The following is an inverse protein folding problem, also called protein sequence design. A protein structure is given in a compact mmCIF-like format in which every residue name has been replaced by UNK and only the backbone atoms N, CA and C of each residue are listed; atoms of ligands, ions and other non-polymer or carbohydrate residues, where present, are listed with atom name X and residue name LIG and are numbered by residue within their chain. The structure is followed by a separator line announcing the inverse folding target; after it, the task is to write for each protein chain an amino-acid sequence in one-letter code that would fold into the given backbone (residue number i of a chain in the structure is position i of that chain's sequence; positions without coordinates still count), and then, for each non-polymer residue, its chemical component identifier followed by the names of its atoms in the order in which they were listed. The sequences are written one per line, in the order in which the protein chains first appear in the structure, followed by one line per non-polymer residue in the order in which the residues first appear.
data_IF_829095007935
#
_entry.id   IF_829095007935
#
_cell.length_a   1.000
_cell.length_b   1.000
_cell.length_c   1.000
_cell.angle_alpha   90.00
_cell.angle_beta   90.00
_cell.angle_gamma   90.00
#
_symmetry.space_group_name_H-M   'P 1'
#
loop_
_entity.id
_entity.type
_entity.pdbx_description
1 polymer ?
#
# COMPACT_ATOMS: atom_id res chain seq x y z
N UNK A 1 -36.70 -19.91 33.90
CA UNK A 1 -35.13 -19.68 33.83
C UNK A 1 -34.82 -20.39 32.59
N UNK A 2 -35.65 -19.87 31.28
CA UNK A 2 -35.31 -20.19 29.76
C UNK A 2 -34.53 -19.07 28.80
N UNK A 3 -35.15 -17.86 29.25
CA UNK A 3 -35.21 -16.28 28.92
C UNK A 3 -33.24 -16.31 28.80
N UNK A 4 -32.36 -17.09 29.64
CA UNK A 4 -30.96 -16.46 29.99
C UNK A 4 -29.96 -16.90 28.57
N UNK A 5 -30.64 -18.56 28.54
CA UNK A 5 -29.59 -19.54 27.36
C UNK A 5 -29.78 -18.83 25.95
N UNK A 6 -30.82 -18.21 25.72
CA UNK A 6 -31.58 -17.63 24.29
C UNK A 6 -30.82 -16.63 24.22
N UNK A 7 -30.47 -15.73 25.32
CA UNK A 7 -29.84 -14.38 25.18
C UNK A 7 -28.36 -14.07 24.97
N UNK A 8 -27.74 -15.51 25.51
CA UNK A 8 -26.61 -15.94 25.59
C UNK A 8 -26.12 -16.71 24.03
N UNK A 9 -26.83 -17.12 23.59
CA UNK A 9 -26.95 -17.53 22.18
C UNK A 9 -26.63 -16.65 21.35
N UNK A 10 -27.66 -15.75 21.14
CA UNK A 10 -27.73 -15.00 20.43
C UNK A 10 -26.50 -13.44 20.53
N UNK A 11 -25.74 -13.47 21.18
CA UNK A 11 -24.70 -12.62 21.38
C UNK A 11 -23.28 -13.09 20.85
N UNK A 12 -23.40 -14.60 20.68
CA UNK A 12 -21.98 -14.70 20.35
C UNK A 12 -22.61 -14.95 18.55
N UNK A 13 -23.68 -15.44 18.16
CA UNK A 13 -23.72 -14.96 16.58
C UNK A 13 -23.81 -13.29 16.05
N UNK A 14 -23.32 -12.53 17.24
CA UNK A 14 -23.39 -10.57 16.15
C UNK A 14 -21.57 -11.06 16.30
N UNK A 15 -20.92 -11.02 17.32
CA UNK A 15 -19.68 -11.70 17.34
C UNK A 15 -18.73 -11.66 16.08
N UNK A 16 -19.09 -12.97 15.44
CA UNK A 16 -18.99 -13.73 14.05
C UNK A 16 -18.92 -12.48 12.89
N UNK A 17 -19.96 -11.50 12.50
CA UNK A 17 -20.38 -10.89 11.37
C UNK A 17 -19.27 -9.66 11.75
N UNK A 18 -18.74 -9.33 13.09
CA UNK A 18 -17.68 -7.75 12.39
C UNK A 18 -16.48 -7.76 11.84
N UNK A 19 -16.22 -9.16 11.58
CA UNK A 19 -14.95 -9.04 10.52
C UNK A 19 -14.75 -7.64 9.72
N UNK A 20 -14.72 -7.06 9.86
CA UNK A 20 -13.91 -5.55 9.14
C UNK A 20 -13.67 -5.97 7.96
N UNK A 21 -13.75 -5.81 6.54
CA UNK A 21 -12.81 -5.84 5.56
C UNK A 21 -11.43 -4.93 5.84
N UNK A 22 -10.55 -5.58 6.13
CA UNK A 22 -9.12 -4.93 5.84
C UNK A 22 -9.34 -3.93 4.70
N UNK A 23 -8.93 -2.74 4.85
CA UNK A 23 -8.73 -1.71 3.49
C UNK A 23 -7.90 -2.14 3.07
N UNK A 24 -8.07 -2.77 1.46
CA UNK A 24 -7.16 -3.11 0.93
C UNK A 24 -6.74 -2.26 -0.92
N UNK A 25 -6.11 -1.27 -0.44
CA UNK A 25 -6.10 -0.47 -1.97
C UNK A 25 -5.84 -1.02 -2.64
N UNK A 26 -6.54 -0.64 -3.74
CA UNK A 26 -6.98 -1.25 -5.19
C UNK A 26 -6.82 -0.34 -6.28
N UNK A 27 -5.69 -0.40 -7.53
CA UNK A 27 -5.81 0.01 -8.74
C UNK A 27 -5.27 -0.80 -9.73
N UNK A 28 -5.39 -0.46 -10.91
CA UNK A 28 -5.15 -1.10 -12.09
C UNK A 28 -4.28 -0.28 -12.80
N UNK A 29 -3.14 -1.25 -13.47
CA UNK A 29 -2.22 -0.24 -14.99
C UNK A 29 -1.98 -1.43 -15.51
N UNK A 30 -2.13 -1.25 -16.75
CA UNK A 30 -1.94 -2.40 -18.28
C UNK A 30 -2.69 -3.34 -17.68
N UNK A 31 -3.63 -3.59 -17.35
CA UNK A 31 -4.29 -4.40 -17.36
C UNK A 31 -4.25 -5.58 -16.33
N UNK A 32 -3.26 -5.17 -15.42
CA UNK A 32 -2.92 -5.63 -13.82
C UNK A 32 -3.28 -4.66 -12.94
N UNK A 33 -3.83 -5.61 -12.01
CA UNK A 33 -4.79 -5.19 -11.02
C UNK A 33 -3.95 -5.57 -9.86
N UNK A 34 -3.56 -4.50 -8.81
CA UNK A 34 -2.96 -4.28 -8.23
C UNK A 34 -3.25 -4.05 -6.55
N UNK A 35 -2.87 -4.88 -5.81
CA UNK A 35 -3.55 -4.61 -4.27
C UNK A 35 -2.83 -4.59 -3.35
N UNK A 36 -2.96 -3.28 -2.41
CA UNK A 36 -2.42 -3.26 -0.95
C UNK A 36 -2.51 -3.64 0.08
N UNK A 37 -2.29 -4.28 0.59
CA UNK A 37 -3.12 -4.94 2.32
C UNK A 37 -2.30 -4.09 3.58
N UNK A 38 -3.28 -3.90 4.35
CA UNK A 38 -2.17 -2.88 5.60
C UNK A 38 -0.84 -3.27 5.90
N UNK A 39 -1.00 -4.98 5.68
CA UNK A 39 0.45 -5.59 6.38
C UNK A 39 1.67 -5.41 5.44
N UNK A 40 1.26 -4.81 4.28
CA UNK A 40 2.39 -4.23 3.28
C UNK A 40 2.57 -5.51 2.31
N UNK A 41 1.68 -6.25 1.85
CA UNK A 41 1.74 -7.26 1.32
C UNK A 41 1.19 -6.55 -0.48
N UNK A 42 1.55 -7.18 -1.46
CA UNK A 42 1.18 -6.55 -2.48
C UNK A 42 0.80 -8.22 -3.36
N UNK A 43 -0.56 -7.58 -3.41
CA UNK A 43 -1.17 -9.07 -4.45
C UNK A 43 -1.01 -8.45 -5.92
N UNK A 44 -0.73 -9.23 -6.76
CA UNK A 44 -0.65 -8.57 -7.96
C UNK A 44 -1.06 -9.72 -9.35
N UNK A 45 -2.20 -9.15 -9.96
CA UNK A 45 -2.91 -10.36 -10.53
C UNK A 45 -2.72 -9.57 -12.36
N UNK A 46 -2.24 -10.24 -13.15
CA UNK A 46 -1.84 -9.77 -14.34
C UNK A 46 -2.80 -10.74 -15.42
N UNK A 47 -2.91 -10.08 -16.65
CA UNK A 47 -4.46 -10.69 -17.91
C UNK A 47 -3.83 -12.18 -18.17
N UNK A 48 -2.88 -13.05 -17.85
CA UNK A 48 -2.45 -14.05 -17.79
C UNK A 48 -2.93 -15.10 -16.73
N UNK A 49 -4.13 -14.17 -16.02
CA UNK A 49 -4.53 -14.55 -14.44
C UNK A 49 -2.67 -14.95 -13.83
N UNK A 50 -1.88 -14.72 -14.12
CA UNK A 50 -0.95 -15.22 -12.98
C UNK A 50 -1.19 -14.62 -11.61
N UNK A 51 -0.97 -14.95 -10.78
CA UNK A 51 -0.92 -14.23 -9.20
C UNK A 51 0.23 -14.42 -8.54
N UNK A 52 0.51 -13.22 -8.26
CA UNK A 52 1.97 -13.57 -7.44
C UNK A 52 1.96 -12.44 -6.12
N UNK A 53 2.89 -12.45 -5.49
CA UNK A 53 2.68 -11.32 -4.47
C UNK A 53 4.35 -11.05 -3.62
N UNK A 54 4.57 -9.66 -3.40
CA UNK A 54 5.28 -9.07 -3.26
C UNK A 54 5.45 -8.88 -1.70
N UNK A 55 6.24 -8.94 -0.91
CA UNK A 55 6.31 -8.63 0.96
C UNK A 55 7.25 -6.85 0.60
N UNK A 56 6.42 -6.32 0.58
CA UNK A 56 7.09 -4.83 1.09
C UNK A 56 7.34 -4.55 2.29
N UNK A 57 7.69 -5.80 3.34
CA UNK A 57 8.74 -5.42 4.99
C UNK A 57 9.85 -4.56 4.89
N UNK A 58 10.32 -4.31 3.93
CA UNK A 58 11.17 -3.28 3.94
C UNK A 58 11.16 -2.19 4.13
N UNK A 59 9.41 -1.13 3.86
CA UNK A 59 8.54 -0.66 3.58
C UNK A 59 8.65 -0.25 5.14
N UNK A 60 7.70 -1.09 5.60
CA UNK A 60 7.51 -1.55 6.65
C UNK A 60 6.53 -2.79 7.21
N UNK A 61 5.59 -3.02 7.93
CA UNK A 61 4.75 -4.30 8.23
C UNK A 61 3.81 -3.70 8.75
N UNK A 62 3.27 -2.66 8.90
CA UNK A 62 1.78 -2.28 8.96
C UNK A 62 1.72 -0.84 8.03
N UNK A 63 0.15 -0.41 8.29
CA UNK A 63 0.28 0.96 7.57
C UNK A 63 0.25 1.28 6.55
N UNK A 64 0.74 0.31 5.49
CA UNK A 64 1.03 0.22 4.48
C UNK A 64 0.01 1.28 3.40
N UNK A 65 0.03 2.17 2.69
CA UNK A 65 -0.88 2.93 1.53
C UNK A 65 0.00 3.54 0.04
N UNK A 66 -0.55 3.38 -0.86
CA UNK A 66 -0.31 4.16 -1.89
C UNK A 66 0.09 5.61 -1.79
N UNK A 67 0.92 6.82 -2.24
CA UNK A 67 0.40 7.66 -2.39
C UNK A 67 -0.47 8.06 -3.07
N UNK A 68 -1.28 8.60 -2.62
CA UNK A 68 -2.32 9.48 -3.64
C UNK A 68 -1.80 11.15 -3.61
N UNK A 69 -2.66 11.39 -4.91
CA UNK A 69 -2.37 12.61 -5.09
C UNK A 69 -3.49 13.79 -4.86
N UNK A 70 -2.51 14.34 -3.72
CA UNK A 70 -2.83 15.42 -2.60
C UNK A 70 -4.16 14.76 -1.76
N UNK A 71 -4.76 15.93 -1.79
CA UNK A 71 -6.46 15.55 -0.61
C UNK A 71 -7.36 14.51 -1.40
N UNK A 72 -6.64 13.72 -2.70
CA UNK A 72 -8.03 13.31 -3.46
C UNK A 72 -7.62 11.79 -2.93
N UNK A 73 -8.20 10.38 -3.86
CA UNK A 73 -8.68 8.84 -3.47
C UNK A 73 -7.70 8.25 -4.64
N UNK A 74 -7.18 9.11 -5.67
CA UNK A 74 -6.51 9.15 -6.69
C UNK A 74 -4.88 8.57 -6.40
N UNK A 75 -4.40 7.19 -6.48
CA UNK A 75 -3.18 6.78 -6.39
C UNK A 75 -2.55 7.83 -7.29
N UNK A 76 -1.65 8.16 -6.71
CA UNK A 76 -0.33 9.27 -7.32
C UNK A 76 0.59 7.93 -8.54
N UNK A 77 0.97 8.36 -9.64
CA UNK A 77 1.10 7.86 -10.50
C UNK A 77 2.26 8.67 -11.29
N UNK A 78 3.36 8.51 -11.51
CA UNK A 78 4.38 9.66 -12.25
C UNK A 78 4.96 8.52 -13.53
N UNK A 79 4.91 9.22 -14.92
CA UNK A 79 5.78 8.42 -15.69
C UNK A 79 7.17 8.94 -15.72
N UNK A 80 8.00 8.40 -15.93
CA UNK A 80 9.58 8.65 -16.13
C UNK A 80 10.34 7.85 -17.43
N UNK A 81 10.51 8.08 -18.35
CA UNK A 81 10.83 7.65 -19.51
C UNK A 81 9.54 6.44 -19.92
N UNK A 82 10.08 4.97 -20.19
CA UNK A 82 8.93 3.75 -20.03
C UNK A 82 8.54 3.50 -18.50
N UNK A 83 8.95 3.87 -17.44
CA UNK A 83 8.33 3.49 -16.52
C UNK A 83 7.67 4.46 -15.70
N UNK A 84 6.47 3.50 -15.32
CA UNK A 84 5.17 4.06 -14.50
C UNK A 84 6.04 3.62 -12.82
N UNK A 85 6.22 4.94 -12.38
CA UNK A 85 6.40 4.57 -10.88
C UNK A 85 4.99 5.26 -10.14
N UNK A 86 4.54 4.47 -8.53
CA UNK A 86 3.86 4.46 -7.43
C UNK A 86 4.46 4.47 -6.47
N UNK A 87 4.71 5.51 -5.60
CA UNK A 87 5.01 5.15 -4.10
C UNK A 87 3.95 4.54 -3.50
N UNK A 88 4.54 3.72 -2.54
CA UNK A 88 4.61 3.53 -1.03
C UNK A 88 4.69 3.54 -0.03
N UNK A 89 4.06 4.05 0.75
CA UNK A 89 4.44 4.44 2.09
C UNK A 89 4.06 3.74 3.27
N UNK A 90 4.47 3.36 5.00
CA UNK A 90 4.46 2.91 5.78
C UNK A 90 4.65 3.96 6.66
N UNK A 91 3.52 4.10 7.83
CA UNK A 91 3.51 5.33 8.70
C UNK A 91 3.38 4.34 9.93
N UNK A 92 3.71 5.32 10.50
CA UNK A 92 4.30 4.41 12.27
C UNK A 92 4.02 5.78 13.42
N UNK A 93 2.97 6.12 14.13
CA UNK A 93 2.82 7.13 15.06
C UNK A 93 3.42 6.52 16.09
N UNK A 94 4.36 7.07 16.79
CA UNK A 94 4.81 6.61 18.21
C UNK A 94 4.92 7.69 19.10
N UNK A 95 3.55 7.77 19.97
CA UNK A 95 3.48 8.63 21.12
C UNK A 95 3.96 10.31 21.19
N UNK A 96 4.98 10.60 20.12
CA UNK A 96 5.63 11.74 19.73
C UNK A 96 6.19 12.09 18.62
N UNK A 97 6.33 11.16 17.79
CA UNK A 97 7.18 10.77 16.53
C UNK A 97 6.52 10.25 15.43
N UNK A 98 6.44 10.64 14.18
CA UNK A 98 5.90 9.91 13.13
C UNK A 98 6.64 9.70 12.22
N UNK A 99 7.15 8.40 12.07
CA UNK A 99 8.34 7.91 11.37
C UNK A 99 7.16 7.67 9.76
N UNK A 100 7.39 8.01 8.68
CA UNK A 100 6.95 7.57 7.17
C UNK A 100 8.12 6.99 6.86
N UNK A 101 8.35 5.62 6.02
CA UNK A 101 9.06 5.11 5.32
C UNK A 101 8.54 4.97 3.73
N UNK A 102 9.27 5.02 3.08
CA UNK A 102 8.75 5.20 1.65
C UNK A 102 9.70 4.29 0.38
N UNK A 103 8.73 3.50 -0.48
CA UNK A 103 9.32 2.65 -1.63
C UNK A 103 8.65 3.07 -2.71
N UNK A 104 9.48 2.41 -3.79
CA UNK A 104 8.52 3.00 -5.28
C UNK A 104 8.80 1.79 -6.02
N UNK A 105 7.36 1.53 -6.80
CA UNK A 105 6.96 0.72 -7.53
C UNK A 105 7.14 1.25 -9.03
N UNK A 106 7.88 -0.17 -9.70
CA UNK A 106 7.83 0.43 -11.30
C UNK A 106 7.30 -0.69 -12.07
N UNK A 107 6.12 0.12 -12.85
CA UNK A 107 5.14 -0.62 -13.36
C UNK A 107 6.40 -0.69 -15.36
N UNK A 108 6.27 -1.25 -15.63
CA UNK A 108 6.00 -1.81 -17.31
C UNK A 108 5.23 -2.26 -18.10
N UNK A 109 5.22 -1.76 -19.12
CA UNK A 109 4.27 -3.18 -20.09
C UNK A 109 5.02 -4.13 -20.70
N UNK A 110 3.95 -5.28 -20.19
CA UNK A 110 4.50 -6.65 -20.08
C UNK A 110 5.58 -7.24 -19.32
N UNK A 111 5.96 -6.49 -18.56
CA UNK A 111 6.99 -6.88 -17.03
C UNK A 111 6.75 -7.15 -16.08
N UNK A 112 7.40 -7.72 -15.14
CA UNK A 112 6.62 -7.89 -13.87
C UNK A 112 7.05 -6.56 -12.90
N UNK A 113 6.19 -6.79 -12.20
CA UNK A 113 6.70 -5.02 -11.32
C UNK A 113 7.88 -5.41 -10.65
N UNK A 114 8.61 -3.58 -10.27
CA UNK A 114 9.78 -4.37 -9.91
C UNK A 114 9.75 -3.27 -8.65
N UNK A 115 9.98 -4.07 -7.30
CA UNK A 115 9.92 -3.21 -6.12
C UNK A 115 11.60 -2.20 -6.58
N UNK A 116 11.63 -1.07 -6.15
CA UNK A 116 12.83 -0.50 -5.71
C UNK A 116 13.42 -0.73 -4.49
N UNK A 117 14.81 -1.03 -4.65
CA UNK A 117 15.66 -1.56 -3.58
C UNK A 117 15.64 -0.40 -2.42
N UNK A 118 15.65 0.56 -2.91
CA UNK A 118 15.25 2.32 -2.06
C UNK A 118 14.11 2.22 -0.75
N UNK A 119 14.90 2.53 0.33
CA UNK A 119 13.87 3.27 1.06
C UNK A 119 14.18 4.21 1.69
N UNK A 120 12.95 5.45 1.02
CA UNK A 120 13.61 7.31 1.67
C UNK A 120 12.68 6.67 3.27
N UNK A 121 13.27 7.51 4.44
CA UNK A 121 12.52 7.86 5.94
C UNK A 121 12.39 8.95 5.85
N UNK A 122 11.60 9.43 6.44
CA UNK A 122 11.20 10.68 6.81
C UNK A 122 10.33 10.68 8.51
N UNK A 123 10.35 12.19 9.31
CA UNK A 123 9.88 12.04 10.51
C UNK A 123 9.21 12.85 10.42
N UNK A 124 7.86 12.90 9.93
CA UNK A 124 6.43 13.33 9.78
C UNK A 124 5.69 12.56 8.58
N UNK A 125 4.21 13.03 8.78
CA UNK A 125 3.22 12.50 8.36
C UNK A 125 2.30 13.38 7.55
N UNK A 126 2.90 14.01 6.20
CA UNK A 126 2.06 15.21 5.75
C UNK A 126 2.24 14.77 4.12
N UNK A 127 1.19 15.81 3.62
CA UNK A 127 1.11 15.94 2.19
C UNK A 127 1.90 16.44 1.25
N UNK A 128 2.81 17.49 1.23
CA UNK A 128 3.93 18.26 1.19
C UNK A 128 5.00 17.65 0.13
N UNK A 129 4.75 15.78 0.71
CA UNK A 129 6.20 15.11 0.86
C UNK A 129 6.57 14.39 -0.11
N UNK A 130 4.88 14.47 -0.83
CA UNK A 130 4.96 13.33 -2.40
C UNK A 130 5.97 14.01 -3.44
N UNK A 131 6.11 15.37 -3.94
CA UNK A 131 7.23 15.46 -5.06
C UNK A 131 8.06 15.18 -4.07
N UNK A 132 9.11 15.50 -2.70
CA UNK A 132 10.40 15.40 -2.67
C UNK A 132 10.65 13.79 -2.53
N UNK A 133 9.98 13.13 -2.36
CA UNK A 133 10.00 11.75 -2.29
C UNK A 133 9.81 11.08 -3.73
N UNK A 134 9.41 11.75 -4.77
CA UNK A 134 9.45 11.47 -6.00
C UNK A 134 10.79 11.71 -7.16
N UNK A 135 11.43 12.78 -6.25
CA UNK A 135 12.31 13.68 -7.02
C UNK A 135 13.51 12.65 -6.67
N UNK A 136 13.54 12.31 -5.09
CA UNK A 136 14.24 11.08 -4.21
C UNK A 136 14.78 9.88 -5.26
N UNK A 137 13.60 9.02 -5.77
CA UNK A 137 13.57 8.27 -6.22
C UNK A 137 13.62 8.36 -7.93
N UNK A 138 13.61 9.46 -8.35
CA UNK A 138 13.85 9.89 -9.81
C UNK A 138 15.45 9.83 -10.03
N UNK A 139 15.96 10.62 -8.94
CA UNK A 139 17.48 10.94 -9.57
C UNK A 139 18.31 9.58 -8.88
N UNK A 140 17.85 8.68 -7.99
CA UNK A 140 18.02 7.89 -7.95
C UNK A 140 18.08 6.72 -9.15
N UNK A 141 16.62 6.42 -9.65
CA UNK A 141 16.93 5.93 -10.89
C UNK A 141 17.34 6.17 -12.53
N UNK A 142 17.93 7.69 -12.16
CA UNK A 142 18.43 8.17 -13.26
C UNK A 142 20.13 7.96 -13.32
N UNK A 143 20.40 7.44 -12.22
CA UNK A 143 21.95 7.26 -11.93
C UNK A 143 22.99 5.96 -11.94
N UNK A 144 21.53 5.06 -12.67
CA UNK A 144 22.20 3.52 -12.87
C UNK A 144 21.89 3.66 -14.45
#
# INVERSE_FOLDING_TARGET
MDVDINMRKLIFLICFLLTYPLNAEEFSIFETQVKLNEKCTLQITSTDKSLYSEDLSRIGTQNCSFIKLAETSLIHLERFNDNYVVLVESQSLDSNQCLSRYGALIFRRNKPIELVNWVKESRSCGADRERTVFEYFLKKSMAK
#
